data_IF_021961362034
#
_entry.id   IF_021961362034
#
_cell.length_a   1.000
_cell.length_b   1.000
_cell.length_c   1.000
_cell.angle_alpha   90.00
_cell.angle_beta   90.00
_cell.angle_gamma   90.00
#
_symmetry.space_group_name_H-M   'P 1'
#
loop_
_entity.id
_entity.type
_entity.pdbx_description
1 polymer ?
#
# COMPACT_ATOMS: atom_id res chain seq x y z
N UNK A 1 2.06 5.88 -2.71
CA UNK A 1 2.48 4.78 -2.60
C UNK A 1 1.39 3.71 -3.84
N UNK A 2 2.59 3.41 -4.96
CA UNK A 2 1.85 2.61 -6.03
C UNK A 2 1.05 1.06 -5.85
N UNK A 3 1.83 1.00 -4.69
CA UNK A 3 1.12 -0.33 -3.70
C UNK A 3 -0.61 -0.45 -3.51
N UNK A 4 -0.87 0.81 -3.19
CA UNK A 4 -2.42 0.91 -3.02
C UNK A 4 -3.48 0.98 -4.71
N UNK A 5 -2.98 1.41 -5.95
CA UNK A 5 -3.19 0.84 -6.66
C UNK A 5 -3.23 -0.45 -6.80
N UNK A 6 -1.50 -1.08 -6.65
CA UNK A 6 -1.31 -2.41 -6.62
C UNK A 6 -2.28 -3.45 -5.78
N UNK A 7 -2.81 -2.95 -5.26
CA UNK A 7 -3.70 -3.76 -4.10
C UNK A 7 -5.13 -3.76 -4.85
N UNK A 8 -5.73 -2.86 -5.59
CA UNK A 8 -7.20 -2.53 -5.70
C UNK A 8 -6.72 -3.17 -7.53
N UNK A 9 -5.66 -3.51 -8.15
CA UNK A 9 -5.44 -3.91 -9.14
C UNK A 9 -5.71 -3.25 -10.70
N UNK A 10 -5.51 -1.66 -10.36
CA UNK A 10 -5.54 -0.27 -10.91
C UNK A 10 -4.36 -0.36 -12.15
N UNK A 11 -4.71 -0.29 -13.32
CA UNK A 11 -3.45 0.89 -14.20
C UNK A 11 -2.89 1.30 -13.88
N UNK A 12 -1.51 1.52 -13.94
CA UNK A 12 -1.11 2.91 -13.80
C UNK A 12 -0.71 3.32 -12.21
N UNK A 13 0.35 4.53 -12.03
CA UNK A 13 0.69 4.81 -11.23
C UNK A 13 -0.25 5.98 -11.46
N UNK A 14 -1.36 6.77 -10.09
CA UNK A 14 -1.82 8.04 -10.04
C UNK A 14 -0.80 8.78 -9.03
N UNK A 15 -0.48 9.62 -9.98
CA UNK A 15 0.37 10.66 -9.23
C UNK A 15 0.04 11.94 -9.30
N UNK A 16 -0.56 12.53 -8.35
CA UNK A 16 -0.93 13.98 -8.27
C UNK A 16 0.44 14.78 -7.56
N UNK A 17 0.83 15.86 -8.25
CA UNK A 17 1.90 16.79 -8.03
C UNK A 17 1.04 18.09 -7.03
N UNK A 18 1.54 18.01 -6.00
CA UNK A 18 1.42 18.76 -4.38
C UNK A 18 2.51 20.09 -4.97
N UNK A 19 1.75 21.12 -5.84
CA UNK A 19 2.87 22.88 -6.09
C UNK A 19 2.89 23.09 -4.74
N UNK A 20 1.99 23.10 -3.64
CA UNK A 20 2.14 23.85 -2.79
C UNK A 20 3.48 23.38 -1.79
N UNK A 21 3.40 21.88 -1.64
CA UNK A 21 4.70 20.91 -1.09
C UNK A 21 5.92 21.28 -1.84
N UNK A 22 6.46 22.16 -2.40
CA UNK A 22 7.29 22.10 -3.10
C UNK A 22 7.63 21.06 -4.52
N UNK A 23 6.24 20.50 -5.11
CA UNK A 23 5.99 19.93 -6.27
C UNK A 23 6.20 18.67 -5.82
N UNK A 24 6.35 17.84 -5.14
CA UNK A 24 6.42 16.56 -4.61
C UNK A 24 5.53 15.89 -5.26
N UNK A 25 5.36 14.36 -5.13
CA UNK A 25 4.50 13.90 -6.06
C UNK A 25 4.05 12.68 -5.11
N UNK A 26 2.67 13.32 -4.33
CA UNK A 26 1.87 12.37 -3.58
C UNK A 26 1.17 11.41 -4.38
N UNK A 27 0.15 10.23 -3.51
CA UNK A 27 -0.34 9.14 -4.45
C UNK A 27 -1.52 9.51 -4.15
N UNK A 28 -2.93 9.77 -4.50
CA UNK A 28 -4.16 9.21 -4.36
C UNK A 28 -4.56 7.85 -5.37
N UNK A 29 -5.04 6.79 -4.83
CA UNK A 29 -5.36 5.57 -5.66
C UNK A 29 -6.63 6.08 -6.66
N UNK A 30 -7.37 6.37 -6.17
CA UNK A 30 -9.12 6.46 -6.74
C UNK A 30 -9.03 7.90 -6.67
N UNK A 31 -9.02 9.18 -6.38
CA UNK A 31 -9.11 10.56 -6.59
C UNK A 31 -7.97 10.90 -7.62
N UNK A 32 -8.39 11.72 -8.57
CA UNK A 32 -7.27 12.70 -9.41
C UNK A 32 -7.87 13.89 -9.68
N UNK A 33 -7.27 15.07 -9.19
CA UNK A 33 -7.90 16.11 -9.80
C UNK A 33 -8.28 16.30 -10.63
N UNK A 34 -7.77 16.18 -12.08
CA UNK A 34 -7.52 16.59 -13.05
C UNK A 34 -8.61 15.29 -14.48
N UNK A 35 -9.11 14.39 -13.18
CA UNK A 35 -9.48 13.13 -14.00
C UNK A 35 -11.30 12.87 -13.55
N UNK A 36 -11.57 12.16 -13.95
CA UNK A 36 -12.43 11.55 -13.26
C UNK A 36 -12.20 10.40 -12.28
N UNK A 37 -12.72 10.31 -11.17
CA UNK A 37 -12.36 9.22 -10.29
C UNK A 37 -12.65 7.90 -10.33
N UNK A 38 -12.06 6.93 -10.30
CA UNK A 38 -11.96 5.30 -10.62
C UNK A 38 -13.02 4.67 -9.19
N UNK A 39 -13.77 4.27 -10.43
CA UNK A 39 -14.92 2.93 -9.44
C UNK A 39 -13.82 2.07 -9.03
N UNK A 40 -14.05 2.36 -7.66
CA UNK A 40 -13.21 0.63 -7.00
C UNK A 40 -13.32 -0.54 -7.56
N UNK A 41 -14.82 -0.78 -7.59
CA UNK A 41 -15.37 -1.93 -8.18
C UNK A 41 -15.26 -2.02 -9.85
N UNK A 42 -14.96 -1.38 -10.29
CA UNK A 42 -15.26 -1.49 -11.85
C UNK A 42 -13.66 -0.67 -12.43
N UNK A 43 -12.29 -1.36 -11.64
CA UNK A 43 -11.40 -0.60 -11.95
C UNK A 43 -10.54 -0.90 -13.25
N UNK A 44 -10.24 0.04 -14.24
CA UNK A 44 -9.35 -0.39 -15.84
C UNK A 44 -8.14 -1.40 -15.46
N UNK A 45 -8.88 -2.61 -15.75
CA UNK A 45 -7.65 -3.77 -15.40
C UNK A 45 -6.78 -3.41 -16.83
N UNK A 46 -5.52 -3.92 -16.92
CA UNK A 46 -4.61 -3.93 -18.29
C UNK A 46 -4.81 -5.21 -18.70
N UNK A 47 -5.38 -5.46 -19.75
CA UNK A 47 -5.00 -7.27 -20.37
C UNK A 47 -3.76 -6.93 -20.83
N UNK A 48 -3.22 -8.79 -21.75
CA UNK A 48 -2.22 -9.21 -22.13
C UNK A 48 -1.52 -8.16 -23.42
N UNK A 49 -2.35 -7.29 -24.60
CA UNK A 49 -1.81 -6.91 -25.67
C UNK A 49 -1.59 -5.40 -24.81
N UNK A 50 -2.32 -5.22 -24.64
CA UNK A 50 -2.27 -3.31 -23.82
C UNK A 50 -0.84 -3.25 -22.90
N UNK A 51 -0.35 -4.34 -22.71
CA UNK A 51 0.80 -4.61 -21.67
C UNK A 51 1.77 -4.72 -22.97
N UNK A 52 2.24 -5.20 -23.51
CA UNK A 52 2.82 -5.67 -24.62
C UNK A 52 2.94 -4.18 -25.27
N UNK A 53 2.19 -3.83 -25.96
CA UNK A 53 1.56 -2.60 -26.82
C UNK A 53 3.00 -1.58 -25.90
N UNK A 54 2.67 -1.13 -24.75
CA UNK A 54 2.70 -0.20 -23.34
C UNK A 54 4.48 -0.50 -23.64
N UNK A 55 4.82 -1.96 -23.36
CA UNK A 55 6.16 -2.35 -22.75
C UNK A 55 6.88 -1.82 -24.43
N UNK A 56 6.36 -1.97 -25.44
CA UNK A 56 7.83 -2.01 -26.55
C UNK A 56 7.88 -0.56 -26.53
N UNK A 57 6.80 0.35 -26.73
CA UNK A 57 6.94 1.66 -26.55
C UNK A 57 7.67 2.00 -25.62
N UNK A 58 8.46 1.50 -24.84
CA UNK A 58 9.44 1.85 -23.70
C UNK A 58 10.65 1.55 -24.12
N UNK A 59 10.69 0.12 -24.36
CA UNK A 59 11.56 -0.57 -25.41
C UNK A 59 12.33 0.33 -26.66
N UNK A 60 11.70 0.76 -27.43
CA UNK A 60 11.73 1.73 -28.85
C UNK A 60 11.72 2.69 -29.19
N UNK A 61 11.92 3.58 -27.51
CA UNK A 61 12.13 4.89 -27.54
C UNK A 61 13.09 5.08 -27.82
N UNK A 62 12.93 6.48 -29.50
CA UNK A 62 14.40 6.84 -29.08
C UNK A 62 15.10 7.63 -28.02
N UNK A 63 14.68 8.11 -26.75
CA UNK A 63 15.81 8.45 -25.64
C UNK A 63 15.16 7.90 -24.74
N UNK A 64 15.80 7.79 -23.76
CA UNK A 64 15.77 7.31 -22.25
C UNK A 64 14.67 8.41 -21.58
N UNK A 65 14.80 9.74 -21.95
CA UNK A 65 13.52 10.73 -21.30
C UNK A 65 12.44 10.11 -21.93
N UNK A 66 11.92 9.79 -23.11
CA UNK A 66 10.82 9.15 -23.88
C UNK A 66 10.67 7.83 -22.78
N UNK A 67 11.73 6.77 -22.93
CA UNK A 67 11.58 5.75 -22.27
C UNK A 67 11.21 6.03 -21.08
N UNK A 68 11.44 6.52 -20.36
CA UNK A 68 11.12 6.91 -18.16
C UNK A 68 9.64 7.47 -18.49
N UNK A 69 9.23 8.55 -19.23
CA UNK A 69 8.26 8.95 -19.54
C UNK A 69 7.08 8.24 -19.61
N UNK A 70 7.00 7.45 -20.45
CA UNK A 70 6.36 6.12 -20.69
C UNK A 70 6.15 5.25 -19.67
N UNK A 71 7.35 5.11 -18.89
CA UNK A 71 7.20 3.58 -18.01
C UNK A 71 6.66 4.44 -16.64
N UNK A 72 6.95 5.79 -16.46
CA UNK A 72 6.33 6.95 -15.62
C UNK A 72 4.78 6.55 -15.61
N UNK A 73 3.98 6.77 -16.97
CA UNK A 73 2.55 6.96 -17.32
C UNK A 73 1.84 5.46 -17.52
N UNK A 74 2.67 4.21 -17.13
CA UNK A 74 2.00 3.16 -17.30
C UNK A 74 2.04 2.40 -16.44
N UNK A 75 3.57 2.77 -15.45
CA UNK A 75 4.37 2.08 -14.72
C UNK A 75 4.66 0.57 -15.37
N UNK A 76 5.22 0.19 -16.44
CA UNK A 76 5.71 -0.71 -17.08
C UNK A 76 7.03 -0.26 -17.58
N UNK A 77 8.38 -0.77 -17.33
CA UNK A 77 10.06 -0.49 -17.49
C UNK A 77 9.92 -1.29 -19.11
N UNK A 78 9.55 -1.92 -19.66
CA UNK A 78 9.95 -2.56 -20.91
C UNK A 78 9.38 -3.70 -20.79
N UNK A 79 9.90 -4.57 -21.90
CA UNK A 79 9.28 -6.33 -22.41
C UNK A 79 9.83 -7.37 -21.69
N UNK A 80 8.93 -7.39 -20.57
CA UNK A 80 9.21 -8.44 -19.99
C UNK A 80 9.99 -9.35 -20.83
N UNK A 81 11.01 -10.52 -20.37
CA UNK A 81 12.07 -10.79 -20.83
C UNK A 81 11.14 -12.34 -21.40
N UNK A 82 10.44 -12.87 -20.25
CA UNK A 82 9.51 -13.82 -20.43
C UNK A 82 8.05 -13.76 -21.34
N UNK A 83 8.00 -12.84 -21.89
CA UNK A 83 6.92 -12.67 -22.58
C UNK A 83 7.43 -13.26 -24.17
N UNK A 84 8.12 -13.62 -24.41
CA UNK A 84 8.52 -14.61 -25.53
C UNK A 84 8.45 -15.91 -25.36
N UNK A 85 7.57 -16.48 -24.27
CA UNK A 85 6.95 -17.91 -23.93
C UNK A 85 5.24 -17.49 -24.21
N UNK A 86 4.70 -18.36 -25.06
CA UNK A 86 3.85 -18.58 -25.41
C UNK A 86 2.40 -19.01 -24.36
N UNK A 87 3.32 -20.18 -23.74
CA UNK A 87 2.98 -20.51 -22.34
C UNK A 87 2.27 -19.53 -21.30
N UNK A 88 2.43 -18.37 -21.43
CA UNK A 88 2.61 -17.15 -20.63
C UNK A 88 1.89 -15.79 -20.78
N UNK A 89 0.25 -15.71 -20.13
CA UNK A 89 -0.31 -14.30 -20.01
C UNK A 89 0.32 -13.71 -19.07
N UNK A 90 0.87 -12.23 -19.51
CA UNK A 90 1.11 -11.22 -18.23
C UNK A 90 -0.43 -10.31 -18.74
N UNK A 91 -0.71 -9.66 -17.63
CA UNK A 91 0.19 -10.13 -15.80
C UNK A 91 -0.57 -11.41 -15.23
N UNK A 92 -1.65 -12.14 -15.99
CA UNK A 92 -2.52 -13.38 -15.32
C UNK A 92 -1.34 -14.34 -14.36
N UNK A 93 -0.45 -14.58 -15.65
CA UNK A 93 0.00 -15.96 -15.07
C UNK A 93 1.04 -15.52 -14.07
N UNK A 94 1.28 -14.62 -13.47
CA UNK A 94 1.76 -14.20 -12.13
C UNK A 94 1.23 -13.90 -11.19
N UNK A 95 0.96 -14.45 -10.06
CA UNK A 95 0.02 -13.47 -8.82
C UNK A 95 0.98 -12.97 -7.99
N UNK A 96 -0.03 -11.50 -8.15
CA UNK A 96 0.69 -10.62 -6.94
C UNK A 96 1.88 -10.91 -6.10
N UNK A 97 3.06 -9.86 -6.05
CA UNK A 97 3.69 -10.49 -5.22
C UNK A 97 3.02 -9.54 -3.51
N UNK A 98 2.77 -10.16 -2.65
CA UNK A 98 1.50 -10.05 -1.68
C UNK A 98 2.94 -9.52 -0.59
N UNK A 99 4.23 -9.80 -0.36
CA UNK A 99 4.84 -9.84 0.57
C UNK A 99 5.31 -8.50 0.48
N UNK A 100 5.63 -7.39 -0.82
CA UNK A 100 6.25 -6.34 -0.82
C UNK A 100 4.71 -5.47 -1.28
N UNK A 101 3.57 -5.98 -1.17
CA UNK A 101 2.47 -5.16 -1.36
C UNK A 101 1.87 -4.86 0.02
N UNK A 102 1.64 -5.85 1.00
CA UNK A 102 0.60 -5.52 1.95
C UNK A 102 2.10 -5.16 3.55
N UNK A 103 2.81 -6.00 3.64
CA UNK A 103 3.84 -5.87 4.09
C UNK A 103 4.68 -4.62 3.82
N UNK A 104 5.90 -4.70 3.31
CA UNK A 104 6.62 -3.49 2.91
C UNK A 104 5.91 -2.49 2.31
N UNK A 105 5.10 -2.04 1.43
CA UNK A 105 4.58 -0.87 1.14
C UNK A 105 3.65 -0.55 2.24
N UNK A 106 2.37 -1.16 2.17
CA UNK A 106 0.77 -0.54 3.09
C UNK A 106 1.34 -0.64 4.66
N UNK A 107 1.68 -1.36 4.90
CA UNK A 107 2.21 -1.29 6.50
C UNK A 107 3.07 -0.71 7.00
N UNK A 108 4.52 -0.44 6.42
CA UNK A 108 5.39 0.21 6.52
C UNK A 108 4.86 1.63 6.39
N UNK A 109 3.84 2.18 5.34
CA UNK A 109 3.58 3.73 4.77
C UNK A 109 2.84 3.80 5.76
N UNK A 110 1.75 2.57 6.73
CA UNK A 110 0.74 3.50 7.70
C UNK A 110 1.87 3.86 8.93
N UNK A 111 2.80 2.89 9.56
CA UNK A 111 3.72 3.01 10.52
C UNK A 111 4.49 4.07 10.03
N UNK A 112 4.74 4.78 9.15
CA UNK A 112 5.31 6.36 8.81
C UNK A 112 4.50 7.24 9.00
N UNK A 113 3.16 6.81 8.72
CA UNK A 113 1.60 8.05 8.81
C UNK A 113 1.86 8.27 10.33
N UNK A 114 1.27 7.11 10.99
CA UNK A 114 1.76 7.22 12.41
C UNK A 114 2.72 7.45 13.71
N UNK A 115 3.57 7.54 12.58
CA UNK A 115 5.22 7.81 13.47
C UNK A 115 5.44 9.53 13.02
N UNK A 116 4.99 10.48 12.54
CA UNK A 116 5.15 11.46 11.74
C UNK A 116 6.66 11.45 10.68
N UNK A 117 6.67 10.21 10.40
CA UNK A 117 7.85 9.80 9.44
C UNK A 117 7.36 9.85 8.02
N UNK A 118 5.85 10.35 7.49
CA UNK A 118 5.38 10.05 5.58
C UNK A 118 6.12 11.22 5.08
N UNK A 119 7.01 11.16 4.51
CA UNK A 119 7.45 11.78 3.43
C UNK A 119 8.12 13.18 3.28
N UNK A 120 8.13 13.94 4.87
CA UNK A 120 7.49 15.17 5.70
C UNK A 120 6.35 15.67 5.56
N UNK A 121 4.88 15.14 5.47
CA UNK A 121 3.72 15.35 5.74
C UNK A 121 3.51 15.22 6.80
N UNK A 122 2.90 16.30 7.44
CA UNK A 122 2.00 16.58 9.06
C UNK A 122 0.61 15.83 8.45
N UNK A 123 -0.23 15.60 9.68
CA UNK A 123 -0.96 14.76 9.63
C UNK A 123 -2.81 15.65 9.02
N UNK A 124 -2.29 16.36 8.68
CA UNK A 124 -3.21 17.97 8.21
C UNK A 124 -4.34 17.29 9.11
N UNK A 125 -5.90 17.19 8.96
CA UNK A 125 -6.42 17.51 10.04
C UNK A 125 -7.37 15.94 10.05
N UNK A 126 -6.12 15.03 9.98
CA UNK A 126 -6.26 13.25 10.60
C UNK A 126 -6.21 12.93 11.85
N UNK A 127 -5.45 13.92 12.78
CA UNK A 127 -5.32 13.57 14.19
C UNK A 127 -5.02 11.59 13.98
N UNK A 128 -4.09 10.92 13.29
CA UNK A 128 -3.72 9.94 13.38
C UNK A 128 -2.54 9.30 13.43
N UNK A 129 -1.38 10.64 13.72
CA UNK A 129 -0.23 10.47 14.53
C UNK A 129 -0.06 10.13 16.08
N UNK A 130 0.21 9.06 16.68
CA UNK A 130 0.87 8.85 17.89
C UNK A 130 1.63 9.45 18.53
N UNK A 131 1.42 10.06 19.98
CA UNK A 131 2.18 10.60 20.80
C UNK A 131 3.54 9.43 20.79
N UNK A 132 4.89 10.45 20.78
CA UNK A 132 6.10 9.56 21.01
C UNK A 132 6.24 8.47 22.32
N UNK A 133 5.46 8.79 22.94
CA UNK A 133 5.61 8.08 24.56
C UNK A 133 5.23 7.00 24.23
N UNK A 134 3.63 6.92 23.60
CA UNK A 134 3.43 5.95 23.27
C UNK A 134 3.58 4.59 22.28
N UNK A 135 4.22 6.13 20.96
CA UNK A 135 5.36 4.64 20.28
C UNK A 135 6.52 3.98 20.63
N UNK A 136 6.95 4.50 21.81
CA UNK A 136 8.09 3.91 22.38
C UNK A 136 7.65 2.70 23.74
N UNK A 137 6.37 3.26 23.78
CA UNK A 137 5.96 1.66 25.27
C UNK A 137 5.25 0.92 23.25
N UNK A 138 4.73 0.86 22.39
CA UNK A 138 4.87 -0.18 21.38
C UNK A 138 5.99 -0.91 21.43
N UNK A 139 7.00 0.43 20.95
CA UNK A 139 8.21 -0.20 20.79
C UNK A 139 8.89 -0.94 21.72
N UNK A 140 8.95 -1.03 23.06
CA UNK A 140 9.35 -1.87 24.14
C UNK A 140 8.24 -2.67 24.26
N UNK A 141 7.09 -2.76 23.94
CA UNK A 141 6.16 -3.96 24.08
C UNK A 141 6.55 -5.29 22.92
N UNK A 142 6.92 -4.50 21.83
CA UNK A 142 7.29 -5.04 20.72
C UNK A 142 8.31 -6.03 21.06
N UNK A 143 9.48 -5.16 21.57
CA UNK A 143 10.85 -6.16 22.18
C UNK A 143 10.45 -7.40 23.02
N UNK A 144 9.76 -6.93 23.97
CA UNK A 144 9.81 -8.02 25.33
C UNK A 144 8.52 -9.19 24.46
N UNK A 145 7.64 -8.96 23.50
CA UNK A 145 6.76 -9.98 23.13
C UNK A 145 7.84 -11.10 21.89
N UNK A 146 8.97 -9.90 21.52
CA UNK A 146 9.73 -11.01 20.51
C UNK A 146 10.69 -11.92 21.76
N UNK A 147 10.74 -11.85 22.82
CA UNK A 147 11.69 -12.46 23.52
C UNK A 147 10.57 -14.03 23.54
N UNK A 148 9.49 -14.10 23.67
CA UNK A 148 8.47 -15.08 23.91
C UNK A 148 8.12 -15.39 22.24
N UNK A 149 8.56 -14.83 21.42
CA UNK A 149 7.91 -15.21 20.08
C UNK A 149 8.58 -16.69 19.71
N UNK A 150 7.51 -17.83 19.50
CA UNK A 150 7.77 -19.15 19.24
C UNK A 150 8.73 -18.90 17.75
N UNK A 151 9.93 -19.83 17.85
CA UNK A 151 10.96 -19.06 16.11
C UNK A 151 9.75 -19.69 15.04
N UNK A 152 8.64 -20.79 15.57
CA UNK A 152 7.84 -21.21 14.31
C UNK A 152 6.85 -20.19 13.43
N UNK A 153 6.68 -19.09 14.41
CA UNK A 153 5.85 -17.74 14.03
C UNK A 153 6.99 -16.76 13.28
N UNK A 154 8.25 -16.95 13.30
CA UNK A 154 9.04 -16.28 12.66
C UNK A 154 10.17 -15.57 13.74
N UNK A 155 10.84 -15.10 12.88
CA UNK A 155 11.93 -13.95 13.19
C UNK A 155 11.38 -13.09 14.48
N UNK A 156 12.26 -12.67 15.60
CA UNK A 156 11.81 -11.47 16.75
C UNK A 156 11.19 -10.27 15.61
N UNK A 157 10.14 -9.60 16.44
CA UNK A 157 10.10 -8.16 16.04
C UNK A 157 10.92 -7.23 16.39
N UNK A 158 11.71 -6.54 15.13
CA UNK A 158 12.35 -5.37 16.04
C UNK A 158 11.31 -4.10 16.46
N UNK A 159 12.09 -3.31 16.86
CA UNK A 159 11.25 -2.07 17.51
C UNK A 159 10.79 -0.83 16.50
N UNK A 160 9.56 -1.21 16.39
CA UNK A 160 9.14 -0.07 15.28
C UNK A 160 9.53 1.18 15.48
N UNK A 161 9.56 1.71 16.52
CA UNK A 161 9.88 3.23 16.57
C UNK A 161 11.84 3.13 16.62
N UNK A 162 12.40 2.51 16.81
CA UNK A 162 13.68 2.73 16.80
C UNK A 162 14.31 2.05 16.10
N UNK A 163 13.96 0.77 15.34
CA UNK A 163 14.53 -0.53 14.32
C UNK A 163 13.81 -0.80 13.33
N UNK A 164 12.96 0.37 12.87
CA UNK A 164 12.43 0.17 11.91
C UNK A 164 13.49 -0.35 10.37
N UNK A 165 14.69 -0.04 10.49
CA UNK A 165 15.57 -0.55 9.56
C UNK A 165 15.41 -1.89 9.31
N UNK A 166 15.65 -2.87 10.36
CA UNK A 166 15.73 -3.86 10.31
C UNK A 166 14.23 -4.98 10.28
N UNK A 167 13.39 -4.27 9.67
CA UNK A 167 12.02 -4.37 9.58
C UNK A 167 12.37 -5.67 8.24
N UNK A 168 11.85 -6.27 7.70
CA UNK A 168 11.33 -7.49 7.28
C UNK A 168 10.26 -7.66 6.61
N UNK A 169 9.58 -8.29 5.42
CA UNK A 169 8.44 -8.62 4.91
C UNK A 169 8.23 -9.59 6.15
N UNK A 170 8.88 -10.17 6.08
CA UNK A 170 7.98 -11.40 7.47
C UNK A 170 8.25 -10.94 9.12
N UNK A 171 9.01 -9.73 9.45
CA UNK A 171 8.27 -9.02 10.42
C UNK A 171 7.42 -7.73 10.31
N UNK A 172 7.33 -7.44 9.30
CA UNK A 172 5.99 -6.32 9.03
C UNK A 172 4.88 -7.58 9.31
N UNK A 173 5.09 -8.54 8.54
CA UNK A 173 3.70 -9.36 8.40
C UNK A 173 3.36 -9.95 10.03
N UNK A 174 4.19 -10.37 10.35
CA UNK A 174 3.94 -10.86 12.42
C UNK A 174 3.27 -9.69 13.00
N UNK A 175 4.38 -8.55 12.87
CA UNK A 175 3.50 -7.28 13.67
C UNK A 175 2.52 -6.82 13.27
N UNK A 176 2.10 -7.00 11.68
CA UNK A 176 0.45 -6.55 11.41
C UNK A 176 -0.35 -7.23 11.77
N UNK A 177 -0.25 -8.42 12.05
CA UNK A 177 -1.39 -10.05 11.99
C UNK A 177 -1.42 -10.02 13.87
N UNK A 178 0.01 -10.30 14.13
CA UNK A 178 -0.20 -10.63 15.89
C UNK A 178 -0.33 -9.59 16.67
N UNK A 179 0.18 -8.90 16.34
CA UNK A 179 1.32 -7.43 17.72
C UNK A 179 0.32 -6.26 17.57
N UNK A 180 0.30 -6.05 16.39
CA UNK A 180 -0.22 -4.44 16.04
C UNK A 180 -1.98 -4.07 16.37
N UNK A 181 -2.41 -5.30 16.34
CA UNK A 181 -4.21 -5.61 16.45
C UNK A 181 -4.10 -4.94 18.34
N UNK A 182 -3.28 -5.64 18.86
CA UNK A 182 -3.42 -5.71 20.19
C UNK A 182 -2.30 -3.88 20.96
N UNK A 183 -1.88 -4.26 20.07
CA UNK A 183 -0.43 -3.16 20.40
C UNK A 183 -1.30 -1.34 20.46
N UNK A 184 -1.75 -1.16 19.40
CA UNK A 184 -2.54 -0.17 18.86
C UNK A 184 -4.17 0.13 19.49
N UNK A 185 -4.88 -0.98 19.92
CA UNK A 185 -5.90 -0.95 21.05
C UNK A 185 -5.82 0.45 21.49
N UNK A 186 -6.80 1.05 21.96
CA UNK A 186 -7.01 2.40 22.49
C UNK A 186 -5.84 3.54 22.72
N UNK A 187 -4.75 2.89 21.36
CA UNK A 187 -3.90 4.05 21.46
C UNK A 187 -4.24 5.74 20.63
N UNK A 188 -4.87 5.25 19.49
CA UNK A 188 -5.34 6.69 18.43
C UNK A 188 -6.64 7.43 19.86
N UNK A 189 -6.05 8.53 19.04
CA UNK A 189 -7.25 9.55 19.90
C UNK A 189 -8.91 9.66 19.43
N UNK A 190 -8.66 9.25 17.96
CA UNK A 190 -9.94 8.75 16.87
C UNK A 190 -9.81 7.14 17.20
N UNK A 191 -10.99 6.20 17.41
CA UNK A 191 -11.07 4.96 17.21
C UNK A 191 -10.94 4.22 16.13
N UNK A 192 -11.42 5.13 14.85
CA UNK A 192 -11.68 5.06 13.39
C UNK A 192 -9.92 4.79 12.91
N UNK A 193 -9.38 5.02 13.10
CA UNK A 193 -7.66 4.59 13.00
C UNK A 193 -7.52 3.40 13.15
N UNK A 194 -7.88 2.87 14.58
CA UNK A 194 -7.20 1.62 15.02
C UNK A 194 -8.85 0.43 14.03
N UNK A 195 -9.64 1.28 14.29
CA UNK A 195 -10.37 0.16 13.17
C UNK A 195 -10.24 -0.13 12.17
N UNK A 196 -9.97 1.32 11.32
CA UNK A 196 -9.44 1.03 9.71
C UNK A 196 -8.67 0.22 9.73
N UNK A 197 -7.37 0.04 10.55
CA UNK A 197 -6.24 -0.93 10.56
C UNK A 197 -6.66 -2.33 10.76
N UNK A 198 -7.35 -2.86 11.54
CA UNK A 198 -8.20 -4.03 12.13
C UNK A 198 -8.88 -4.54 10.54
N UNK A 199 -9.57 -3.36 9.94
CA UNK A 199 -10.32 -4.04 8.74
C UNK A 199 -8.58 -4.42 7.20
N UNK A 200 -7.71 -3.77 7.49
CA UNK A 200 -6.31 -4.20 6.69
C UNK A 200 -6.39 -5.79 7.17
N UNK A 201 -6.48 -5.51 8.84
CA UNK A 201 -5.53 -7.12 8.97
C UNK A 201 -6.33 -8.25 8.85
N UNK A 202 -7.88 -8.09 8.75
CA UNK A 202 -9.04 -9.30 8.67
C UNK A 202 -8.94 -9.25 7.15
N UNK A 203 -8.37 -8.38 6.05
CA UNK A 203 -7.77 -8.54 4.48
C UNK A 203 -6.63 -9.50 4.36
N UNK A 204 -5.85 -9.12 5.43
CA UNK A 204 -4.20 -9.76 4.94
C UNK A 204 -4.65 -10.73 5.35
N UNK A 205 -4.85 -11.45 6.23
CA UNK A 205 -5.30 -12.76 7.05
C UNK A 205 -5.83 -13.45 5.80
N UNK A 206 -7.06 -12.86 5.21
CA UNK A 206 -7.90 -13.66 3.91
C UNK A 206 -6.81 -14.49 3.17
N UNK A 207 -5.81 -13.34 2.61
CA UNK A 207 -4.85 -13.18 1.42
C UNK A 207 -3.57 -14.34 2.18
N UNK A 208 -3.63 -14.56 3.01
CA UNK A 208 -2.61 -15.95 4.10
C UNK A 208 -3.17 -17.06 3.96
N UNK A 209 -4.49 -16.76 3.54
CA UNK A 209 -4.97 -18.93 3.79
C UNK A 209 -4.54 -19.61 2.83
N UNK A 210 -4.19 -20.14 3.14
CA UNK A 210 -3.82 -22.04 2.13
C UNK A 210 -4.76 -21.81 1.09
N UNK A 211 -6.20 -21.59 1.19
CA UNK A 211 -7.53 -22.00 0.44
C UNK A 211 -8.70 -20.60 0.98
N UNK A 212 -8.90 -20.26 -0.02
CA UNK A 212 -9.98 -19.64 0.21
C UNK A 212 -10.86 -19.76 -1.07
N UNK A 213 -12.23 -19.80 -0.24
CA UNK A 213 -13.53 -20.13 -1.57
C UNK A 213 -13.55 -18.96 -2.61
N UNK A 214 -13.61 -19.33 -3.93
CA UNK A 214 -13.64 -18.50 -4.82
C UNK A 214 -15.20 -17.33 -4.79
N UNK A 215 -16.17 -17.72 -4.34
CA UNK A 215 -17.55 -17.41 -4.59
C UNK A 215 -17.09 -15.74 -3.74
N UNK A 216 -16.55 -16.59 -2.06
CA UNK A 216 -15.92 -15.43 -1.41
C UNK A 216 -15.43 -14.47 -1.72
N UNK A 217 -13.97 -14.47 -2.43
CA UNK A 217 -13.47 -14.04 -3.17
C UNK A 217 -13.80 -12.71 -3.92
N UNK A 218 -15.06 -13.32 -4.98
CA UNK A 218 -15.27 -12.49 -6.04
C UNK A 218 -16.66 -11.21 -5.63
N UNK A 219 -17.18 -12.00 -4.13
CA UNK A 219 -18.55 -11.11 -3.73
C UNK A 219 -17.95 -10.23 -2.44
N UNK A 220 -17.08 -10.86 -1.92
CA UNK A 220 -17.07 -10.03 -0.03
C UNK A 220 -15.40 -9.78 -0.13
N UNK A 221 -14.92 -10.11 -0.59
CA UNK A 221 -13.41 -9.93 -0.27
C UNK A 221 -12.67 -8.10 -1.36
N UNK A 222 -13.33 -8.22 -2.61
CA UNK A 222 -13.04 -7.33 -3.24
C UNK A 222 -13.98 -6.23 -2.87
N UNK A 223 -15.02 -6.40 -2.53
CA UNK A 223 -15.67 -5.55 -1.83
C UNK A 223 -15.25 -4.79 -0.36
N UNK A 224 -14.86 -5.65 0.02
CA UNK A 224 -14.10 -5.13 1.30
C UNK A 224 -12.51 -3.91 0.74
N UNK A 225 -11.50 -4.91 0.18
CA UNK A 225 -10.81 -3.75 -0.43
C UNK A 225 -11.15 -2.46 -0.63
N UNK A 226 -12.31 -2.81 -1.62
CA UNK A 226 -12.41 -1.09 -2.06
C UNK A 226 -13.24 -0.42 -1.51
N UNK A 227 -14.13 -0.71 -0.20
CA UNK A 227 -14.16 -0.34 1.13
C UNK A 227 -13.03 0.60 1.96
N UNK A 228 -12.16 -0.61 2.17
CA UNK A 228 -10.88 -0.18 2.82
C UNK A 228 -10.10 1.21 2.20
N UNK A 229 -10.14 1.04 0.97
CA UNK A 229 -8.88 2.21 -0.06
C UNK A 229 -9.76 3.33 0.45
N UNK A 230 -11.38 3.53 -0.22
CA UNK A 230 -12.08 4.61 -0.21
C UNK A 230 -11.89 4.83 1.58
N UNK A 231 -12.27 4.38 1.89
CA UNK A 231 -12.10 4.84 3.78
C UNK A 231 -10.47 5.50 4.25
N UNK A 232 -9.48 4.97 3.66
CA UNK A 232 -8.21 5.24 3.46
C UNK A 232 -7.92 6.75 3.20
N UNK A 233 -8.47 7.01 1.74
CA UNK A 233 -8.41 8.10 1.64
C UNK A 233 -8.99 9.53 2.05
N UNK A 234 -10.32 8.89 2.52
CA UNK A 234 -11.40 9.64 3.42
C UNK A 234 -10.65 10.21 5.03
N UNK A 235 -9.61 8.90 5.28
CA UNK A 235 -9.25 9.67 6.60
C UNK A 235 -7.67 10.21 6.80
N UNK A 236 -7.32 10.05 5.41
CA UNK A 236 -5.35 10.52 5.07
C UNK A 236 -5.82 12.04 4.29
N UNK A 237 -7.57 12.38 4.15
CA UNK A 237 -7.80 13.54 3.65
C UNK A 237 -7.04 14.01 3.21
N UNK A 238 -5.84 15.15 2.45
CA UNK A 238 -4.84 15.50 2.04
C UNK A 238 -6.08 16.66 1.78
N UNK A 239 -6.23 17.73 2.72
CA UNK A 239 -7.25 18.35 2.35
C UNK A 239 -6.31 19.53 1.63
N UNK A 240 -6.53 19.21 -0.03
CA UNK A 240 -6.24 20.22 -0.99
C UNK A 240 -7.00 21.29 -0.97
N UNK A 241 -7.19 21.67 0.40
CA UNK A 241 -7.61 23.40 0.38
C UNK A 241 -6.51 24.46 -0.25
N UNK A 242 -6.64 24.20 -1.24
CA UNK A 242 -5.95 25.48 -1.77
C UNK A 242 -6.84 26.78 -1.19
N UNK A 243 -6.12 26.87 -0.25
CA UNK A 243 -5.84 28.67 0.10
C UNK A 243 -5.18 29.12 -0.71
N UNK A 244 -5.80 30.01 -2.20
CA UNK A 244 -5.02 30.62 -3.00
C UNK A 244 -6.11 30.72 -3.87
N UNK A 245 -7.18 31.82 -3.54
CA UNK A 245 -7.90 32.82 -4.26
C UNK A 245 -9.23 32.60 -4.63
#
# INVERSE_FOLDING_TARGET
MPAMAKLMWMKGQTLFRDEANGGRTNYIPLYHPDRESYDPLNLPLRNYDELIEQAVKVDTAPTDAEAERHAKNTGINGLPLLAALSSLSFPDSFAHNLMPLIPQNIIKNLLDLWTDNFKGLDEGEGEYQLESAVIDEIGGACVLAGDTTLASFGARTPNPATQRHYFMAESYTLWATLWGPVLLHGRFEKPKYCKHFLQLVKIFNNCLKLSIDREYVDTELWTRIADWVQRFEKCVEFDLHLNGA
#
